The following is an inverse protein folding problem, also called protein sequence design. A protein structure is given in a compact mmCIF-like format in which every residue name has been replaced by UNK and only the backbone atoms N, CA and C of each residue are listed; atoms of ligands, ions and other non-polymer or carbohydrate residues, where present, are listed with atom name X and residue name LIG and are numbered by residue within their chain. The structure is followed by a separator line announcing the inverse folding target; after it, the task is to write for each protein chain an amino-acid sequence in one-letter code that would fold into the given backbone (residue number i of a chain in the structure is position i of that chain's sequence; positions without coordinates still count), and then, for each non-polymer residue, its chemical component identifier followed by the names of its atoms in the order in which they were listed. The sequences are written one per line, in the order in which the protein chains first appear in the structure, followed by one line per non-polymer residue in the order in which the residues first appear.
data_IF_217393446615
#
_entry.id   IF_217393446615
#
_cell.length_a   1.000
_cell.length_b   1.000
_cell.length_c   1.000
_cell.angle_alpha   90.00
_cell.angle_beta   90.00
_cell.angle_gamma   90.00
#
_symmetry.space_group_name_H-M   'P 1'
#
loop_
_entity.id
_entity.type
_entity.pdbx_description
1 polymer ?
#
# COMPACT_ATOMS: atom_id res chain seq x y z
N UNK A 1 13.10 12.16 -19.86
CA UNK A 1 11.89 11.58 -19.44
C UNK A 1 11.35 12.26 -18.25
N UNK A 2 10.53 12.99 -18.41
CA UNK A 2 9.75 13.56 -16.99
C UNK A 2 9.31 12.50 -16.15
N UNK A 3 9.44 13.00 -14.98
CA UNK A 3 8.87 12.20 -13.63
C UNK A 3 7.33 11.87 -14.16
N UNK A 4 6.39 12.91 -14.29
CA UNK A 4 4.64 12.75 -14.76
C UNK A 4 4.69 11.79 -15.76
N UNK A 5 5.81 11.78 -16.72
CA UNK A 5 5.40 10.69 -17.99
C UNK A 5 5.76 9.57 -17.33
N UNK A 6 7.10 9.43 -17.05
CA UNK A 6 7.21 7.82 -16.25
C UNK A 6 6.07 7.50 -15.07
N UNK A 7 5.39 8.52 -14.60
CA UNK A 7 4.23 7.63 -13.58
C UNK A 7 3.21 7.29 -14.29
N UNK A 8 2.66 8.32 -15.97
CA UNK A 8 1.62 7.52 -16.39
C UNK A 8 1.67 5.84 -17.25
N UNK A 9 3.48 5.93 -17.98
CA UNK A 9 4.01 4.73 -18.54
C UNK A 9 3.84 3.47 -17.18
N UNK A 10 4.66 3.98 -16.20
CA UNK A 10 4.70 2.76 -15.02
C UNK A 10 3.39 2.41 -14.41
N UNK A 11 2.14 3.61 -13.95
CA UNK A 11 0.77 3.16 -13.96
C UNK A 11 0.10 2.57 -14.77
N UNK A 12 0.43 2.34 -16.12
CA UNK A 12 -0.02 1.66 -17.03
C UNK A 12 0.23 -0.03 -16.97
N UNK A 13 1.81 -0.35 -16.82
CA UNK A 13 2.45 -1.32 -16.92
C UNK A 13 2.09 -2.40 -15.43
N UNK A 14 1.87 -1.49 -14.58
CA UNK A 14 1.69 -1.97 -13.20
C UNK A 14 -0.28 -2.49 -13.11
N UNK A 15 -0.80 -2.17 -13.84
CA UNK A 15 -2.73 -2.26 -14.56
C UNK A 15 -2.18 -3.60 -14.85
N UNK A 16 -1.96 -3.77 -16.07
CA UNK A 16 -1.60 -4.99 -17.06
C UNK A 16 -0.58 -6.22 -15.94
N UNK A 17 0.09 -5.90 -14.87
CA UNK A 17 0.63 -6.53 -14.41
C UNK A 17 -0.27 -7.37 -13.04
N UNK A 18 -1.23 -6.35 -13.01
CA UNK A 18 -2.87 -7.05 -11.88
C UNK A 18 -2.43 -5.96 -10.73
N UNK A 19 -1.58 -5.63 -10.56
CA UNK A 19 -1.78 -4.90 -9.46
C UNK A 19 -3.15 -4.14 -8.68
N UNK A 20 -3.66 -4.04 -7.84
CA UNK A 20 -4.82 -4.18 -7.42
C UNK A 20 -4.98 -2.41 -7.26
N UNK A 21 -6.51 -2.14 -7.55
CA UNK A 21 -6.71 -0.37 -7.49
C UNK A 21 -6.21 0.34 -6.60
N UNK A 22 -6.38 -0.27 -5.15
CA UNK A 22 -5.67 0.34 -3.85
C UNK A 22 -4.15 0.45 -4.00
N UNK A 23 -3.48 -0.53 -4.44
CA UNK A 23 -1.91 0.00 -4.71
C UNK A 23 -2.30 0.75 -5.44
N UNK A 24 -2.02 1.17 -6.76
CA UNK A 24 -2.44 1.79 -7.25
C UNK A 24 -2.44 3.28 -7.13
N UNK A 25 -3.87 3.40 -6.63
CA UNK A 25 -4.47 4.94 -5.37
C UNK A 25 -2.80 5.27 -4.48
N UNK A 26 -2.50 4.50 -3.99
CA UNK A 26 -1.47 4.80 -3.23
C UNK A 26 -0.28 4.97 -4.09
N UNK A 27 0.36 4.81 -4.97
CA UNK A 27 1.52 4.95 -5.75
C UNK A 27 1.21 5.84 -6.44
N UNK A 28 -0.33 5.94 -7.08
CA UNK A 28 -0.70 8.05 -7.45
C UNK A 28 -0.27 9.24 -6.35
N UNK A 29 -0.55 8.71 -5.39
CA UNK A 29 -0.05 9.64 -4.08
C UNK A 29 1.16 9.61 -4.07
N UNK A 30 2.10 8.65 -4.32
CA UNK A 30 3.54 9.10 -3.83
C UNK A 30 3.97 9.68 -4.94
N UNK A 31 3.84 9.20 -6.58
CA UNK A 31 4.18 9.70 -7.59
C UNK A 31 3.92 11.25 -7.53
N UNK A 32 2.41 11.84 -7.43
CA UNK A 32 2.42 13.49 -6.90
C UNK A 32 3.50 13.96 -6.15
N UNK A 33 3.42 13.63 -5.20
CA UNK A 33 4.40 13.98 -4.04
C UNK A 33 5.85 14.33 -4.15
N UNK A 34 6.21 13.28 -5.06
CA UNK A 34 7.60 13.37 -5.84
C UNK A 34 7.83 14.10 -6.90
N UNK A 35 6.69 13.85 -7.70
CA UNK A 35 6.62 15.67 -8.51
C UNK A 35 6.93 16.76 -8.35
N UNK A 36 5.71 16.98 -6.83
CA UNK A 36 5.64 18.16 -6.85
C UNK A 36 6.87 18.43 -5.87
N UNK A 37 7.39 17.59 -5.13
CA UNK A 37 9.04 17.99 -4.36
C UNK A 37 10.19 18.78 -5.43
N UNK A 38 10.28 17.83 -6.74
CA UNK A 38 11.25 17.85 -7.69
C UNK A 38 10.92 18.79 -8.92
N UNK A 39 9.44 19.04 -8.77
CA UNK A 39 9.05 20.29 -10.08
C UNK A 39 9.32 19.64 -11.46
N UNK A 40 8.94 18.21 -11.44
CA UNK A 40 8.68 17.27 -12.50
C UNK A 40 9.81 17.50 -13.73
N UNK A 41 10.68 16.62 -13.02
CA UNK A 41 12.47 17.16 -13.76
C UNK A 41 12.34 16.03 -14.29
N UNK A 42 13.26 15.63 -15.21
CA UNK A 42 13.74 14.21 -15.46
C UNK A 42 14.07 12.97 -14.65
N UNK A 43 13.18 11.97 -14.73
CA UNK A 43 13.71 11.01 -13.78
C UNK A 43 14.96 10.66 -13.98
N UNK A 44 16.15 10.60 -14.78
CA UNK A 44 17.32 10.49 -15.32
C UNK A 44 18.38 11.03 -14.22
N UNK A 45 17.76 12.26 -13.72
CA UNK A 45 18.65 13.41 -13.60
C UNK A 45 18.80 13.03 -11.63
N UNK A 46 18.26 12.42 -11.35
CA UNK A 46 17.61 12.07 -9.99
C UNK A 46 18.66 11.51 -9.70
N UNK A 47 19.33 12.08 -8.48
CA UNK A 47 20.70 11.70 -8.11
C UNK A 47 20.52 10.61 -6.38
N UNK A 48 21.04 9.53 -5.97
CA UNK A 48 20.97 8.62 -4.98
C UNK A 48 20.78 10.19 -3.65
N UNK A 49 21.66 10.94 -4.08
CA UNK A 49 21.73 12.05 -2.88
C UNK A 49 20.71 12.81 -2.37
N UNK A 50 19.96 13.03 -3.93
CA UNK A 50 18.65 13.75 -3.73
C UNK A 50 17.39 12.82 -3.16
N UNK A 51 17.40 11.97 -3.65
CA UNK A 51 16.42 11.03 -2.89
C UNK A 51 16.63 11.01 -1.52
N UNK A 52 17.72 10.64 -1.07
CA UNK A 52 17.89 10.75 0.38
C UNK A 52 17.55 11.98 1.32
N UNK A 53 17.68 12.63 0.75
CA UNK A 53 17.15 14.19 1.08
C UNK A 53 15.92 14.64 1.49
N UNK A 54 15.53 13.84 0.16
CA UNK A 54 13.82 14.30 0.13
C UNK A 54 12.89 13.11 1.04
N UNK A 55 13.67 12.21 1.29
CA UNK A 55 13.29 11.14 2.43
C UNK A 55 13.92 11.36 3.61
N UNK A 56 14.83 12.05 4.07
CA UNK A 56 15.08 12.43 5.23
C UNK A 56 14.22 13.67 5.72
N UNK A 57 13.89 14.86 5.07
CA UNK A 57 12.57 15.83 5.11
C UNK A 57 11.40 14.88 5.23
N UNK A 58 10.96 13.60 4.25
CA UNK A 58 9.50 13.32 4.99
C UNK A 58 9.91 12.43 6.10
N UNK A 59 11.24 12.18 6.38
CA UNK A 59 11.12 11.33 7.61
C UNK A 59 10.67 12.26 8.78
N UNK A 60 10.80 13.14 8.74
CA UNK A 60 10.59 14.44 10.24
C UNK A 60 9.23 14.53 10.83
N UNK A 61 8.16 14.36 9.43
CA UNK A 61 6.97 14.17 9.62
C UNK A 61 6.02 12.59 9.30
N UNK A 62 6.65 11.64 9.20
CA UNK A 62 6.47 10.58 8.64
C UNK A 62 6.58 9.63 9.84
N UNK A 63 5.34 8.62 9.87
CA UNK A 63 5.60 7.24 10.94
C UNK A 63 6.28 6.59 9.72
N UNK A 64 7.33 5.47 10.86
CA UNK A 64 8.58 4.69 9.85
C UNK A 64 8.09 3.83 8.76
N UNK A 65 6.43 2.88 9.07
CA UNK A 65 6.08 2.81 8.21
C UNK A 65 5.26 3.41 6.80
N UNK A 66 4.88 4.58 7.31
CA UNK A 66 4.36 5.51 6.01
C UNK A 66 6.03 5.90 5.16
N UNK A 67 6.76 5.82 5.44
CA UNK A 67 8.40 6.42 5.07
C UNK A 67 8.54 5.28 4.64
N UNK A 68 8.57 3.88 5.15
CA UNK A 68 8.88 2.63 4.17
C UNK A 68 8.11 2.57 2.82
N UNK A 69 6.72 2.71 2.98
CA UNK A 69 5.77 2.85 1.71
C UNK A 69 5.91 4.02 1.00
N UNK A 70 6.48 4.74 1.01
CA UNK A 70 7.21 5.59 -0.05
C UNK A 70 8.59 5.75 -0.34
N UNK A 71 9.39 4.76 0.45
CA UNK A 71 10.56 4.41 -0.39
C UNK A 71 10.11 3.36 -1.31
N UNK A 72 8.95 2.42 -0.95
CA UNK A 72 8.75 1.10 -1.52
C UNK A 72 8.68 2.05 -2.90
N UNK A 73 7.73 2.39 -3.00
CA UNK A 73 7.55 3.40 -4.90
C UNK A 73 8.52 3.89 -5.28
N UNK A 74 8.88 4.70 -4.51
CA UNK A 74 10.74 5.49 -4.98
C UNK A 74 11.86 4.12 -5.78
N UNK A 75 11.78 3.14 -4.86
CA UNK A 75 12.75 2.28 -5.37
C UNK A 75 11.68 1.30 -6.59
N UNK A 76 10.39 1.18 -6.80
CA UNK A 76 9.29 0.79 -7.55
C UNK A 76 9.78 1.48 -8.80
N UNK A 77 9.71 2.58 -8.73
CA UNK A 77 9.55 3.51 -10.14
C UNK A 77 10.66 3.58 -10.65
N UNK A 78 11.94 3.86 -10.19
CA UNK A 78 13.22 4.38 -10.63
C UNK A 78 13.81 2.55 -10.65
N UNK A 79 13.17 1.47 -10.32
CA UNK A 79 13.62 0.27 -11.35
C UNK A 79 13.02 -0.15 -12.39
N UNK A 80 11.81 0.40 -12.29
CA UNK A 80 11.17 -0.20 -13.61
C UNK A 80 11.76 1.03 -14.77
N UNK A 81 11.87 2.01 -14.43
CA UNK A 81 12.77 3.02 -15.52
C UNK A 81 13.68 2.57 -15.93
N UNK A 82 14.42 1.91 -14.93
CA UNK A 82 15.92 1.01 -15.72
C UNK A 82 16.32 0.13 -16.51
N UNK A 83 14.94 -0.72 -15.67
CA UNK A 83 14.37 -1.93 -16.47
C UNK A 83 13.73 -1.76 -17.88
N UNK A 84 13.28 -0.94 -18.16
CA UNK A 84 12.51 -0.07 -19.59
C UNK A 84 13.50 0.39 -20.26
N UNK A 85 14.55 1.08 -19.73
CA UNK A 85 15.98 1.48 -20.23
C UNK A 85 15.84 3.30 -20.40
N UNK A 86 14.83 3.58 -19.64
CA UNK A 86 14.54 4.80 -19.75
C UNK A 86 15.70 5.52 -18.91
N UNK A 87 16.21 4.96 -18.14
CA UNK A 87 17.60 5.36 -17.77
C UNK A 87 18.93 4.33 -16.78
N UNK A 88 19.70 5.03 -17.68
CA UNK A 88 21.27 4.27 -17.58
C UNK A 88 21.46 3.14 -16.16
N UNK A 89 20.91 3.85 -15.02
CA UNK A 89 21.25 3.08 -13.70
C UNK A 89 20.21 3.71 -12.68
N UNK A 90 20.14 2.47 -11.46
CA UNK A 90 18.74 3.01 -10.85
C UNK A 90 19.66 3.70 -9.36
N UNK A 91 19.34 5.40 -9.19
CA UNK A 91 19.79 5.95 -8.27
C UNK A 91 18.95 5.41 -6.89
N UNK A 92 17.90 4.63 -6.91
CA UNK A 92 17.21 4.34 -5.65
C UNK A 92 17.74 2.66 -5.29
N UNK A 93 18.41 2.12 -5.92
CA UNK A 93 18.75 0.63 -5.56
C UNK A 93 19.29 0.37 -4.44
N UNK A 94 20.27 1.47 -3.58
CA UNK A 94 21.11 1.22 -2.60
C UNK A 94 20.43 2.33 -1.59
N UNK A 95 18.77 2.75 -2.01
CA UNK A 95 18.08 3.17 -0.51
C UNK A 95 17.53 2.28 0.36
N UNK A 96 17.99 2.21 1.71
CA UNK A 96 17.27 1.08 2.87
C UNK A 96 16.14 1.55 3.50
N UNK A 97 15.37 1.12 3.54
CA UNK A 97 13.83 0.59 4.49
C UNK A 97 14.07 1.39 5.62
N UNK A 98 13.61 2.26 6.42
CA UNK A 98 13.54 2.53 7.93
C UNK A 98 13.65 1.12 8.61
N UNK A 99 14.12 0.90 9.90
CA UNK A 99 14.04 -0.15 10.87
C UNK A 99 12.82 -0.23 11.21
N UNK A 100 11.61 -0.91 10.72
CA UNK A 100 10.04 -0.99 11.88
C UNK A 100 10.71 -2.12 12.80
N UNK A 101 9.78 -1.11 13.89
CA UNK A 101 9.55 -2.04 15.23
C UNK A 101 8.76 -3.04 14.72
N UNK A 102 9.34 -4.08 15.69
CA UNK A 102 8.00 -5.12 15.68
C UNK A 102 7.32 -5.12 16.18
N UNK A 103 5.68 -5.04 15.29
CA UNK A 103 4.84 -4.84 16.04
C UNK A 103 4.49 -6.52 16.47
N UNK A 104 3.92 -5.72 17.95
CA UNK A 104 3.23 -7.02 18.95
C UNK A 104 1.73 -6.95 17.71
N UNK A 105 1.32 -7.93 17.60
CA UNK A 105 -0.04 -8.83 17.58
C UNK A 105 -0.93 -7.83 18.79
N UNK A 106 -1.79 -7.24 18.06
CA UNK A 106 -2.66 -6.96 19.07
C UNK A 106 -3.99 -7.74 19.07
N UNK A 107 -4.30 -8.71 19.75
CA UNK A 107 -5.49 -10.02 19.94
C UNK A 107 -6.36 -9.59 21.07
N UNK A 108 -7.55 -9.73 20.75
CA UNK A 108 -8.43 -10.07 21.66
C UNK A 108 -8.81 -10.58 22.66
N UNK A 109 -8.64 -10.58 23.78
CA UNK A 109 -8.79 -11.51 24.72
C UNK A 109 -10.60 -12.09 24.69
N UNK A 110 -10.90 -12.92 25.63
CA UNK A 110 -12.20 -13.71 25.24
C UNK A 110 -13.13 -12.77 25.94
N UNK A 111 -12.50 -12.01 27.30
CA UNK A 111 -13.60 -10.84 27.85
C UNK A 111 -13.86 -9.39 26.98
N UNK A 112 -12.97 -9.32 26.16
CA UNK A 112 -12.84 -8.24 25.23
C UNK A 112 -13.93 -9.10 24.59
N UNK A 113 -13.60 -10.04 23.41
CA UNK A 113 -14.79 -11.00 22.37
C UNK A 113 -16.14 -10.66 23.19
N UNK A 114 -15.98 -11.07 24.44
CA UNK A 114 -18.12 -10.95 24.98
C UNK A 114 -18.34 -9.82 24.98
N UNK A 115 -17.47 -8.43 25.71
CA UNK A 115 -17.62 -7.17 25.69
C UNK A 115 -17.85 -6.97 24.08
N UNK A 116 -17.82 -7.07 22.91
CA UNK A 116 -17.39 -6.62 21.53
C UNK A 116 -19.10 -7.34 21.58
N UNK A 117 -19.35 -8.64 21.70
CA UNK A 117 -20.58 -9.54 21.40
C UNK A 117 -21.98 -8.60 21.65
N UNK A 118 -21.77 -8.57 23.03
CA UNK A 118 -22.79 -7.61 24.01
C UNK A 118 -23.12 -6.08 23.48
N UNK A 119 -21.72 -5.66 22.87
CA UNK A 119 -22.21 -3.83 22.35
C UNK A 119 -22.94 -4.19 20.88
N UNK A 120 -23.33 -5.44 20.25
CA UNK A 120 -23.96 -5.54 19.13
C UNK A 120 -25.31 -5.02 19.18
N UNK A 121 -26.20 -4.39 18.87
CA UNK A 121 -27.52 -3.98 19.31
C UNK A 121 -28.04 -4.49 18.28
N UNK A 122 -28.17 -4.13 17.03
CA UNK A 122 -28.73 -5.21 15.84
C UNK A 122 -28.64 -6.30 15.54
N UNK A 123 -29.79 -6.94 14.69
CA UNK A 123 -29.44 -8.10 14.35
C UNK A 123 -28.48 -8.56 13.40
N UNK A 124 -28.15 -7.50 12.61
CA UNK A 124 -27.07 -7.37 11.16
C UNK A 124 -25.41 -7.36 12.06
N UNK A 125 -25.92 -6.35 13.15
CA UNK A 125 -24.59 -6.43 14.00
C UNK A 125 -23.86 -7.35 14.80
N UNK A 126 -24.81 -8.30 15.24
CA UNK A 126 -25.06 -9.66 15.90
C UNK A 126 -24.30 -10.60 14.68
N UNK A 127 -24.99 -10.52 13.64
CA UNK A 127 -24.85 -11.31 12.58
C UNK A 127 -23.06 -11.51 11.80
N UNK A 128 -23.24 -10.09 11.87
CA UNK A 128 -21.41 -9.83 11.25
C UNK A 128 -20.46 -9.85 12.50
N UNK A 129 -20.72 -9.49 12.99
CA UNK A 129 -19.94 -10.25 14.82
C UNK A 129 -19.57 -11.71 14.40
N UNK A 130 -20.56 -12.42 14.69
CA UNK A 130 -20.30 -13.88 14.80
C UNK A 130 -20.18 -14.34 13.65
N UNK A 131 -20.05 -14.04 12.25
CA UNK A 131 -19.51 -14.15 11.17
C UNK A 131 -17.56 -14.40 10.93
N UNK A 132 -17.52 -12.76 10.99
CA UNK A 132 -16.52 -12.49 11.70
C UNK A 132 -15.31 -13.13 12.13
N UNK A 133 -15.86 -13.47 13.31
CA UNK A 133 -15.71 -14.50 14.74
C UNK A 133 -15.73 -15.82 14.32
N UNK A 134 -16.28 -16.54 13.26
CA UNK A 134 -16.66 -17.55 13.14
C UNK A 134 -15.54 -18.12 11.90
N UNK A 135 -15.44 -17.25 11.21
CA UNK A 135 -14.89 -17.57 9.98
C UNK A 135 -13.33 -16.82 9.76
N UNK A 136 -13.29 -15.70 10.45
CA UNK A 136 -12.06 -15.25 10.36
C UNK A 136 -11.92 -14.47 9.44
N UNK A 137 -12.92 -14.46 8.47
CA UNK A 137 -12.74 -13.37 7.15
C UNK A 137 -12.49 -11.78 7.12
N UNK A 138 -11.72 -11.31 6.49
CA UNK A 138 -11.02 -9.67 6.14
C UNK A 138 -12.27 -9.06 5.66
N UNK A 139 -12.45 -7.88 6.16
CA UNK A 139 -13.57 -6.96 6.30
C UNK A 139 -14.05 -6.84 4.75
N UNK A 140 -12.88 -6.57 3.97
CA UNK A 140 -13.35 -6.78 2.40
C UNK A 140 -13.67 -7.78 1.82
N UNK A 141 -13.42 -8.89 2.56
CA UNK A 141 -14.27 -10.30 1.92
C UNK A 141 -15.64 -10.55 2.07
N UNK A 142 -16.34 -9.83 3.64
CA UNK A 142 -17.15 -10.23 3.87
C UNK A 142 -18.47 -9.09 3.48
N UNK A 143 -17.57 -7.96 3.09
CA UNK A 143 -18.24 -6.63 1.93
C UNK A 143 -18.94 -6.93 0.83
N UNK A 144 -17.61 -7.85 0.31
CA UNK A 144 -17.90 -8.86 -1.10
C UNK A 144 -18.90 -10.29 -1.19
N UNK A 145 -19.59 -10.50 0.17
CA UNK A 145 -20.16 -11.39 0.20
C UNK A 145 -21.50 -11.40 -0.56
N UNK A 146 -21.57 -12.90 -1.91
CA UNK A 146 -22.77 -12.70 -2.34
C UNK A 146 -23.50 -14.21 -2.15
N UNK A 147 -24.36 -14.27 -1.81
CA UNK A 147 -25.36 -15.40 -1.61
C UNK A 147 -25.84 -16.40 -2.27
N UNK A 148 -24.88 -15.67 -3.81
CA UNK A 148 -25.04 -16.88 -4.89
C UNK A 148 -23.92 -17.40 -4.97
N UNK A 149 -22.97 -17.42 -3.84
CA UNK A 149 -21.74 -17.80 -3.84
C UNK A 149 -21.76 -19.21 -3.53
N UNK A 150 -22.95 -19.35 -2.49
CA UNK A 150 -23.06 -20.70 -1.52
C UNK A 150 -23.87 -21.63 -2.43
N UNK A 151 -22.88 -22.64 -2.44
CA UNK A 151 -23.24 -23.75 -3.13
C UNK A 151 -24.18 -24.52 -1.81
N UNK A 152 -25.58 -25.01 -2.22
CA UNK A 152 -26.70 -25.56 -1.71
C UNK A 152 -26.62 -26.58 -1.68
N UNK A 153 -25.84 -27.46 -2.88
CA UNK A 153 -26.42 -28.70 -3.34
C UNK A 153 -25.76 -30.12 -2.68
N UNK A 154 -24.38 -29.17 -2.07
CA UNK A 154 -23.80 -30.26 -1.29
C UNK A 154 -23.39 -30.27 0.47
N UNK A 155 -24.81 -30.07 0.60
CA UNK A 155 -25.38 -30.41 1.99
C UNK A 155 -25.60 -31.74 2.68
#
# INVERSE_FOLDING_TARGET
MLLAKAWELYESDKRIEGFSPQTLKAYRLQSKLLIQHFNDVEIGSLTTDQLKRYLAKSSEHLKPSSLAHRIRFIKSIFRWSHEEGHIPKNPAAKIKEPKQGKRIPKFLTDREIEHLREACFTPLEKALFEFMFSTGCRIGEIVSLDKNLINWSNR
#
